data_IF_124380271254
#
_entry.id   IF_124380271254
#
_cell.length_a   1.000
_cell.length_b   1.000
_cell.length_c   1.000
_cell.angle_alpha   90.00
_cell.angle_beta   90.00
_cell.angle_gamma   90.00
#
_symmetry.space_group_name_H-M   'P 1'
#
loop_
_entity.id
_entity.type
_entity.pdbx_description
1 polymer ?
#
# COMPACT_ATOMS: atom_id res chain seq x y z
N UNK A 1 28.50 -2.19 -7.43
CA UNK A 1 29.10 -2.74 -6.08
C UNK A 1 30.08 -3.88 -6.41
N UNK A 2 31.23 -4.04 -5.87
CA UNK A 2 31.98 -4.85 -6.62
C UNK A 2 31.45 -6.12 -5.17
N UNK A 3 31.61 -7.38 -5.46
CA UNK A 3 31.94 -8.45 -4.47
C UNK A 3 33.30 -8.36 -3.49
N UNK A 4 33.81 -7.46 -3.06
CA UNK A 4 34.90 -7.23 -2.49
C UNK A 4 34.26 -6.21 -1.05
N UNK A 5 33.40 -5.66 -1.57
CA UNK A 5 32.32 -4.39 -0.33
C UNK A 5 31.79 -5.66 0.68
N UNK A 6 31.14 -6.61 -0.37
CA UNK A 6 30.46 -7.92 0.44
C UNK A 6 31.24 -8.73 1.32
N UNK A 7 32.46 -8.85 1.13
CA UNK A 7 33.36 -9.58 1.73
C UNK A 7 33.62 -8.93 3.14
N UNK A 8 33.52 -7.78 3.44
CA UNK A 8 34.13 -6.81 4.71
C UNK A 8 33.00 -6.94 5.71
N UNK A 9 32.01 -7.32 5.77
CA UNK A 9 30.68 -7.40 6.13
C UNK A 9 30.48 -8.78 7.11
N UNK A 10 30.15 -8.94 8.21
CA UNK A 10 30.24 -10.31 9.00
C UNK A 10 29.26 -10.91 8.40
N UNK A 11 28.60 -11.21 7.35
CA UNK A 11 27.37 -12.29 6.71
C UNK A 11 27.52 -13.54 7.26
N UNK A 12 26.34 -13.65 7.69
CA UNK A 12 26.37 -15.64 8.37
C UNK A 12 26.68 -16.47 7.04
N UNK A 13 27.19 -17.56 7.41
CA UNK A 13 28.17 -18.13 6.04
C UNK A 13 26.85 -18.50 5.10
N UNK A 14 26.13 -19.62 5.54
CA UNK A 14 24.93 -19.66 4.95
C UNK A 14 24.12 -18.33 4.13
N UNK A 15 24.04 -17.34 4.46
CA UNK A 15 23.86 -16.44 3.42
C UNK A 15 25.14 -16.08 2.41
N UNK A 16 26.26 -15.87 3.10
CA UNK A 16 27.47 -15.36 1.73
C UNK A 16 27.83 -16.88 0.95
N UNK A 17 27.54 -17.80 1.17
CA UNK A 17 27.25 -18.95 0.35
C UNK A 17 26.33 -18.76 -1.35
N UNK A 18 25.00 -18.19 -0.88
CA UNK A 18 23.75 -17.58 -1.79
C UNK A 18 24.41 -16.57 -2.60
N UNK A 19 25.45 -15.82 -2.31
CA UNK A 19 26.16 -14.99 -2.74
C UNK A 19 26.92 -15.23 -4.01
N UNK A 20 27.31 -16.54 -4.17
CA UNK A 20 28.42 -16.40 -5.55
C UNK A 20 27.87 -16.87 -6.65
N UNK A 21 25.64 -16.64 -6.61
CA UNK A 21 25.10 -16.87 -7.75
C UNK A 21 25.51 -15.09 -8.51
N UNK A 22 25.51 -15.03 -9.74
CA UNK A 22 25.57 -13.63 -10.12
C UNK A 22 24.15 -13.30 -10.50
N UNK A 23 23.02 -13.88 -10.97
CA UNK A 23 22.05 -13.55 -10.85
C UNK A 23 21.33 -13.01 -9.56
N UNK A 24 21.61 -13.88 -8.01
CA UNK A 24 21.40 -13.10 -6.94
C UNK A 24 22.40 -11.80 -6.88
N UNK A 25 23.68 -11.78 -7.20
CA UNK A 25 24.17 -10.20 -7.20
C UNK A 25 23.32 -9.08 -7.76
N UNK A 26 22.96 -9.44 -8.98
CA UNK A 26 22.17 -8.36 -9.46
C UNK A 26 20.94 -8.08 -9.43
N UNK A 27 20.45 -8.94 -8.72
CA UNK A 27 19.06 -8.65 -8.08
C UNK A 27 18.95 -8.35 -6.43
N UNK A 28 20.12 -8.41 -6.01
CA UNK A 28 20.18 -7.07 -4.83
C UNK A 28 20.84 -5.77 -5.38
N UNK A 29 21.70 -5.47 -5.93
CA UNK A 29 22.08 -4.46 -6.44
C UNK A 29 20.95 -3.70 -6.77
N UNK A 30 20.38 -4.09 -7.56
CA UNK A 30 18.46 -3.84 -8.39
C UNK A 30 17.93 -3.29 -7.36
N UNK A 31 17.75 -4.25 -5.89
CA UNK A 31 17.03 -3.90 -4.79
C UNK A 31 17.93 -2.70 -3.76
N UNK A 32 19.21 -2.56 -4.04
CA UNK A 32 19.64 -1.30 -3.16
C UNK A 32 19.45 0.10 -3.62
N UNK A 33 19.19 -0.01 -5.15
CA UNK A 33 19.09 0.84 -6.06
C UNK A 33 17.55 1.30 -5.83
N UNK A 34 16.60 0.64 -5.05
CA UNK A 34 15.16 0.82 -5.67
C UNK A 34 14.81 0.72 -3.82
N UNK A 35 15.69 0.69 -2.81
CA UNK A 35 15.05 0.64 -1.71
C UNK A 35 16.26 1.52 -1.04
N UNK A 36 15.83 3.36 -0.68
CA UNK A 36 16.59 4.00 -0.36
C UNK A 36 15.94 4.12 1.11
N UNK A 37 16.37 3.66 2.29
CA UNK A 37 15.46 4.59 3.41
C UNK A 37 16.78 4.45 4.51
N UNK A 38 16.33 5.27 5.68
CA UNK A 38 17.20 5.63 6.59
C UNK A 38 16.19 5.09 7.67
N UNK A 39 17.24 4.59 8.96
CA UNK A 39 16.62 4.03 9.96
C UNK A 39 16.08 2.81 10.20
N UNK A 40 15.64 2.49 11.18
CA UNK A 40 14.93 0.82 11.43
C UNK A 40 13.53 0.84 10.45
N UNK A 41 13.87 -0.56 9.98
CA UNK A 41 12.20 -0.78 9.74
C UNK A 41 12.03 -2.24 9.94
N UNK A 42 10.08 -2.35 9.90
CA UNK A 42 9.97 -3.52 9.66
C UNK A 42 9.37 -4.15 8.87
N UNK A 43 9.31 -5.51 8.42
CA UNK A 43 9.11 -6.35 7.70
C UNK A 43 8.03 -7.45 7.71
N UNK A 44 6.84 -7.06 6.97
CA UNK A 44 5.54 -8.14 6.94
C UNK A 44 6.24 -9.18 6.08
N UNK A 45 5.71 -10.47 6.51
CA UNK A 45 5.80 -11.62 6.04
C UNK A 45 5.06 -12.07 5.80
N UNK A 46 4.68 -13.06 4.79
CA UNK A 46 2.82 -13.94 4.53
C UNK A 46 3.79 -15.54 4.12
N UNK A 47 4.98 -15.44 3.98
CA UNK A 47 5.56 -17.25 3.84
C UNK A 47 5.15 -17.34 2.40
N UNK A 48 4.75 -16.88 1.36
CA UNK A 48 4.76 -16.64 -0.15
C UNK A 48 6.22 -16.24 -0.95
N UNK A 49 6.26 -16.52 -1.99
CA UNK A 49 7.53 -16.32 -2.51
C UNK A 49 8.19 -15.05 -2.49
N UNK A 50 7.41 -13.90 -3.09
CA UNK A 50 7.39 -12.68 -2.51
C UNK A 50 8.02 -12.22 -1.01
N UNK A 51 7.55 -12.62 -0.43
CA UNK A 51 7.80 -12.18 1.39
C UNK A 51 8.45 -12.69 1.60
N UNK A 52 9.37 -13.92 1.07
CA UNK A 52 10.33 -14.69 1.57
C UNK A 52 11.67 -13.88 0.62
N UNK A 53 11.65 -13.67 -0.16
CA UNK A 53 12.90 -12.95 -1.35
C UNK A 53 12.83 -11.12 -0.31
N UNK A 54 11.42 -10.62 -0.09
CA UNK A 54 11.76 -9.76 0.42
C UNK A 54 12.74 -10.21 1.88
N UNK A 55 11.98 -11.15 2.33
CA UNK A 55 13.29 -11.60 3.62
C UNK A 55 14.78 -11.26 3.69
N UNK A 56 15.27 -11.95 2.36
CA UNK A 56 16.85 -12.66 2.23
C UNK A 56 17.49 -10.44 1.46
N UNK A 57 16.84 -10.01 0.67
CA UNK A 57 17.06 -8.62 -0.02
C UNK A 57 17.33 -7.97 1.45
N UNK A 58 16.23 -7.83 2.38
CA UNK A 58 16.30 -6.94 3.37
C UNK A 58 17.18 -7.12 4.24
N UNK A 59 17.42 -8.51 4.38
CA UNK A 59 18.47 -9.21 5.62
C UNK A 59 19.49 -8.53 5.18
N UNK A 60 20.14 -9.18 3.49
CA UNK A 60 21.26 -8.24 3.04
C UNK A 60 21.74 -6.87 3.14
N UNK A 61 20.57 -6.12 2.94
CA UNK A 61 20.35 -4.81 2.93
C UNK A 61 20.89 -3.67 4.32
N UNK A 62 19.84 -4.77 5.61
CA UNK A 62 20.35 -4.63 6.52
C UNK A 62 21.53 -4.83 7.09
N UNK A 63 22.42 -5.96 6.72
CA UNK A 63 23.69 -6.28 7.08
C UNK A 63 24.86 -5.18 6.50
N UNK A 64 24.78 -5.39 5.44
CA UNK A 64 25.15 -3.72 4.83
C UNK A 64 25.37 -2.61 5.05
N UNK A 65 24.31 -2.00 5.54
CA UNK A 65 23.83 -0.63 5.91
C UNK A 65 24.11 -0.20 7.64
N UNK A 66 24.15 -1.45 8.25
CA UNK A 66 24.07 -1.52 9.86
C UNK A 66 22.91 -1.27 10.58
N UNK A 67 21.69 -1.39 9.47
CA UNK A 67 20.25 -0.85 10.08
C UNK A 67 19.49 -2.30 11.00
N UNK A 68 19.28 -1.68 11.86
CA UNK A 68 18.39 -2.95 12.36
C UNK A 68 17.04 -2.89 11.81
N UNK A 69 16.61 -4.39 11.58
CA UNK A 69 15.35 -4.93 10.98
C UNK A 69 14.71 -5.80 11.77
N UNK A 70 13.15 -6.10 11.58
CA UNK A 70 12.25 -6.56 12.23
C UNK A 70 11.34 -7.03 11.05
N UNK A 71 10.99 -8.55 11.74
CA UNK A 71 10.31 -9.30 10.87
C UNK A 71 8.95 -10.51 11.52
N UNK A 72 8.01 -9.95 11.02
CA UNK A 72 6.76 -10.26 11.52
C UNK A 72 5.81 -10.63 10.82
N UNK A 73 4.92 -11.88 10.69
CA UNK A 73 4.28 -12.71 10.01
C UNK A 73 2.81 -12.66 11.18
N UNK A 74 1.63 -12.60 10.18
CA UNK A 74 0.49 -12.43 10.91
C UNK A 74 -0.22 -13.42 11.04
N UNK A 75 -0.44 -14.33 11.89
CA UNK A 75 -1.20 -15.80 11.71
C UNK A 75 -3.10 -15.12 11.96
N UNK A 76 -3.56 -15.34 10.68
CA UNK A 76 -5.07 -14.97 11.53
C UNK A 76 -5.83 -15.78 11.43
N UNK A 77 -5.88 -17.36 12.10
CA UNK A 77 -6.05 -18.48 12.31
C UNK A 77 -7.48 -18.67 11.36
N UNK A 78 -7.18 -18.54 10.02
CA UNK A 78 -8.78 -18.43 8.90
C UNK A 78 -8.40 -19.58 8.54
N UNK A 79 -7.70 -20.30 8.35
CA UNK A 79 -7.29 -22.19 8.05
C UNK A 79 -6.68 -22.60 9.47
N UNK A 80 -6.95 -24.28 9.45
CA UNK A 80 -6.39 -24.83 10.05
C UNK A 80 -4.95 -25.22 10.15
N UNK A 81 -4.45 -24.67 8.78
CA UNK A 81 -2.78 -25.22 8.95
C UNK A 81 -2.26 -23.85 8.87
N UNK A 82 -3.12 -22.55 9.13
CA UNK A 82 -2.31 -21.26 9.02
C UNK A 82 -1.17 -20.72 10.65
N UNK A 83 -1.45 -21.97 11.24
CA UNK A 83 -0.32 -21.68 12.51
C UNK A 83 0.76 -22.33 12.01
N UNK A 84 0.53 -23.64 11.66
CA UNK A 84 1.58 -24.37 11.36
C UNK A 84 3.00 -24.09 9.99
N UNK A 85 2.05 -23.24 9.05
CA UNK A 85 2.22 -22.74 8.13
C UNK A 85 3.23 -21.20 8.37
N UNK A 86 3.20 -20.92 9.53
CA UNK A 86 3.21 -19.83 10.46
C UNK A 86 5.03 -20.47 11.10
N UNK A 87 4.41 -21.33 12.22
CA UNK A 87 5.92 -21.91 12.39
C UNK A 87 6.89 -22.47 11.54
N UNK A 88 5.91 -22.83 10.62
CA UNK A 88 7.46 -23.76 9.46
C UNK A 88 8.39 -22.41 8.89
N UNK A 89 7.54 -21.14 8.29
CA UNK A 89 8.18 -20.03 7.65
C UNK A 89 8.86 -19.76 9.15
N UNK A 90 8.82 -19.55 10.19
CA UNK A 90 9.80 -19.09 10.90
C UNK A 90 11.18 -20.07 11.13
N UNK A 91 10.74 -21.24 11.76
CA UNK A 91 11.73 -22.12 11.40
C UNK A 91 12.86 -21.99 10.49
N UNK A 92 12.20 -22.27 9.14
CA UNK A 92 13.11 -21.50 7.89
C UNK A 92 13.79 -20.84 7.86
N UNK A 93 12.99 -19.31 8.26
CA UNK A 93 14.08 -18.28 8.53
C UNK A 93 15.12 -18.16 9.60
N UNK A 94 14.88 -18.64 10.57
CA UNK A 94 16.10 -19.17 11.66
C UNK A 94 17.05 -19.37 11.29
N UNK A 95 16.99 -20.29 10.39
CA UNK A 95 18.30 -21.05 9.49
C UNK A 95 18.96 -19.74 9.00
N UNK A 96 18.79 -19.08 8.70
CA UNK A 96 18.98 -17.94 7.92
C UNK A 96 19.48 -16.94 8.73
N UNK A 97 19.33 -16.86 10.35
CA UNK A 97 19.59 -15.65 10.85
C UNK A 97 18.56 -14.59 11.04
N UNK A 98 17.48 -15.32 10.23
CA UNK A 98 16.39 -13.99 10.47
C UNK A 98 15.35 -14.44 11.39
N UNK A 99 15.18 -13.45 12.69
CA UNK A 99 14.38 -13.72 13.88
C UNK A 99 12.92 -13.62 13.41
N UNK A 100 11.68 -14.40 13.09
CA UNK A 100 10.90 -13.51 12.50
C UNK A 100 9.84 -14.02 13.83
N UNK A 101 9.11 -13.41 14.22
CA UNK A 101 7.95 -12.93 15.46
C UNK A 101 6.31 -13.45 14.99
N UNK A 102 5.70 -13.97 15.21
CA UNK A 102 4.29 -14.64 14.97
C UNK A 102 4.02 -13.64 15.79
N UNK A 103 2.78 -12.95 14.97
CA UNK A 103 1.62 -11.78 15.70
C UNK A 103 0.38 -12.67 15.07
N UNK A 104 -0.24 -12.83 16.38
CA UNK A 104 -1.84 -13.27 16.08
C UNK A 104 -2.96 -12.80 16.19
N UNK A 105 -3.52 -13.09 15.37
CA UNK A 105 -5.21 -12.56 15.12
C UNK A 105 -6.18 -13.40 16.11
N UNK A 106 -6.47 -13.08 17.35
CA UNK A 106 -7.54 -13.88 18.04
C UNK A 106 -8.91 -13.26 18.14
N UNK A 107 -9.95 -12.45 17.21
CA UNK A 107 -10.84 -11.91 17.15
C UNK A 107 -12.16 -12.82 16.42
N UNK A 108 -12.87 -13.18 16.38
CA UNK A 108 -14.36 -14.07 15.93
C UNK A 108 -13.57 -13.86 14.01
N UNK A 109 -13.84 -15.15 13.85
CA UNK A 109 -13.79 -15.42 12.41
C UNK A 109 -15.21 -14.80 11.70
N UNK A 110 -14.52 -13.89 10.35
CA UNK A 110 -15.54 -13.36 9.69
C UNK A 110 -16.53 -13.94 8.83
N UNK A 111 -17.96 -13.89 8.47
CA UNK A 111 -18.49 -14.93 7.72
C UNK A 111 -18.65 -14.07 6.38
N UNK A 112 -18.31 -13.01 6.32
CA UNK A 112 -18.36 -12.37 4.84
C UNK A 112 -16.98 -11.31 4.76
N UNK A 113 -16.64 -11.10 3.47
CA UNK A 113 -15.89 -10.04 3.01
C UNK A 113 -13.75 -10.49 3.79
N UNK A 114 -14.33 -11.92 4.44
CA UNK A 114 -13.04 -12.75 4.85
C UNK A 114 -11.29 -11.91 4.48
N UNK A 115 -11.08 -11.92 2.90
CA UNK A 115 -10.27 -11.27 2.75
C UNK A 115 -9.45 -9.84 3.45
N UNK A 116 -11.15 -9.04 2.83
CA UNK A 116 -11.23 -7.78 3.33
C UNK A 116 -10.39 -7.35 4.70
N UNK A 117 -11.37 -8.29 5.31
CA UNK A 117 -10.96 -7.64 7.21
C UNK A 117 -9.93 -8.33 7.24
N UNK A 118 -9.19 -9.42 7.01
CA UNK A 118 -8.00 -10.31 7.19
C UNK A 118 -6.94 -9.40 6.96
N UNK A 119 -6.97 -8.55 5.48
CA UNK A 119 -5.89 -7.74 5.01
C UNK A 119 -6.31 -6.34 5.86
N UNK A 120 -7.56 -5.85 6.61
CA UNK A 120 -7.10 -4.66 7.62
C UNK A 120 -6.85 -5.10 9.08
N UNK A 121 -6.95 -6.23 9.52
CA UNK A 121 -6.44 -6.79 10.87
C UNK A 121 -4.74 -6.89 10.97
N UNK A 122 -4.44 -7.63 9.41
CA UNK A 122 -2.84 -7.07 9.24
C UNK A 122 -2.44 -6.09 9.45
N UNK A 123 -2.61 -5.24 8.64
CA UNK A 123 -2.19 -3.73 8.85
C UNK A 123 -2.33 -3.31 9.87
N UNK A 124 -3.06 -3.49 10.75
CA UNK A 124 -4.02 -3.08 12.27
C UNK A 124 -2.68 -3.44 12.87
N UNK A 125 -2.54 -4.82 13.29
CA UNK A 125 -1.06 -5.58 13.67
C UNK A 125 -0.19 -5.35 13.88
N UNK A 126 0.33 -5.01 12.68
CA UNK A 126 1.65 -4.85 11.99
C UNK A 126 2.00 -2.94 12.29
N UNK A 127 0.94 -2.23 11.64
CA UNK A 127 1.27 -0.37 12.36
C UNK A 127 1.15 -0.63 14.05
N UNK A 128 0.57 -1.37 14.72
CA UNK A 128 0.38 -1.78 16.17
C UNK A 128 1.93 -1.84 16.77
N UNK A 129 2.44 -2.72 15.87
CA UNK A 129 3.89 -3.01 16.23
C UNK A 129 4.68 -2.26 15.79
N UNK A 130 4.57 -1.61 14.78
CA UNK A 130 5.30 -0.27 14.32
C UNK A 130 5.29 0.65 15.43
N UNK A 131 4.14 1.01 16.05
CA UNK A 131 4.11 1.90 17.13
C UNK A 131 4.86 1.74 18.51
N UNK A 132 4.41 0.79 18.69
CA UNK A 132 5.08 -0.18 20.09
C UNK A 132 6.83 -0.11 19.99
N UNK A 133 7.14 -0.51 18.74
CA UNK A 133 8.79 -0.24 18.30
C UNK A 133 9.31 1.21 18.10
N UNK A 134 8.23 2.11 18.19
CA UNK A 134 9.02 3.46 17.65
C UNK A 134 9.53 3.35 16.53
N UNK A 135 9.08 2.51 15.22
CA UNK A 135 9.38 2.00 13.83
C UNK A 135 8.71 2.55 12.91
N UNK A 136 8.92 3.80 12.29
CA UNK A 136 8.07 4.50 11.48
C UNK A 136 7.76 3.80 9.56
N UNK A 137 8.96 2.99 9.59
CA UNK A 137 8.81 1.91 8.34
C UNK A 137 8.69 0.69 8.21
N UNK A 138 7.03 0.41 7.66
CA UNK A 138 6.99 -1.10 7.41
C UNK A 138 6.94 -1.18 5.73
N UNK A 139 7.47 -2.29 5.83
CA UNK A 139 7.80 -2.84 4.28
C UNK A 139 7.12 -4.11 4.18
N UNK A 140 6.82 -4.15 2.93
CA UNK A 140 5.79 -5.01 2.45
C UNK A 140 6.20 -5.78 0.81
N UNK A 141 6.20 -6.71 0.60
CA UNK A 141 6.50 -7.34 -0.88
C UNK A 141 5.55 -7.64 -1.89
N UNK A 142 4.72 -5.95 -1.93
CA UNK A 142 3.96 -6.03 -3.37
C UNK A 142 5.28 -5.63 -4.54
N UNK A 143 4.94 -6.25 -5.72
CA UNK A 143 5.52 -6.38 -6.89
C UNK A 143 5.21 -5.60 -7.78
N UNK A 144 5.86 -6.02 -9.18
CA UNK A 144 5.24 -5.33 -10.63
C UNK A 144 3.63 -6.06 -11.23
N UNK A 145 3.50 -7.24 -11.24
CA UNK A 145 2.02 -7.79 -11.31
C UNK A 145 1.19 -7.33 -10.29
N UNK A 146 0.91 -6.89 -9.11
CA UNK A 146 0.35 -6.30 -7.88
C UNK A 146 0.49 -5.13 -8.64
N UNK A 147 1.01 -3.91 -9.01
CA UNK A 147 1.08 -3.10 -9.60
C UNK A 147 -0.32 -2.94 -10.77
N UNK A 148 0.06 -4.16 -11.79
CA UNK A 148 -1.01 -4.74 -13.06
C UNK A 148 -2.65 -4.66 -12.60
N UNK A 149 -2.68 -5.43 -11.24
CA UNK A 149 -3.50 -5.91 -11.00
C UNK A 149 -4.31 -4.98 -10.77
N UNK A 150 -3.99 -4.44 -9.41
CA UNK A 150 -4.38 -2.53 -9.21
C UNK A 150 -4.86 -2.07 -9.88
N UNK A 151 -4.18 -1.46 -10.53
CA UNK A 151 -4.54 -0.57 -12.40
C UNK A 151 -6.07 -1.24 -13.13
N UNK A 152 -6.25 -2.51 -13.40
CA UNK A 152 -7.07 -3.12 -13.71
C UNK A 152 -8.25 -3.40 -12.89
N UNK A 153 -7.95 -4.13 -11.66
CA UNK A 153 -9.22 -3.73 -11.17
C UNK A 153 -9.82 -2.13 -11.01
N UNK A 154 -9.05 -1.21 -10.96
CA UNK A 154 -9.74 -0.37 -10.29
C UNK A 154 -10.30 0.59 -11.72
N UNK A 155 -9.52 0.13 -13.09
CA UNK A 155 -9.95 0.98 -14.17
C UNK A 155 -11.84 -0.10 -14.58
N UNK A 156 -11.64 -0.75 -14.19
CA UNK A 156 -12.88 -1.95 -14.19
C UNK A 156 -14.26 -0.98 -13.21
N UNK A 157 -13.48 -1.28 -12.18
CA UNK A 157 -14.77 -0.19 -11.04
C UNK A 157 -14.81 1.21 -11.49
N UNK A 158 -14.74 1.68 -12.63
CA UNK A 158 -14.18 3.31 -12.97
C UNK A 158 -14.07 4.42 -12.05
N UNK A 159 -12.94 3.84 -11.73
CA UNK A 159 -11.85 4.54 -10.42
C UNK A 159 -11.23 5.82 -11.67
N UNK A 160 -11.63 7.20 -10.66
CA UNK A 160 -10.56 7.98 -11.08
C UNK A 160 -8.81 8.32 -11.42
N UNK A 161 -8.37 8.70 -11.92
CA UNK A 161 -6.70 8.98 -11.90
C UNK A 161 -6.08 9.00 -10.64
N UNK A 162 -6.50 9.37 -9.88
CA UNK A 162 -6.23 9.11 -7.95
C UNK A 162 -6.19 7.55 -8.00
N UNK A 163 -7.21 7.14 -8.17
CA UNK A 163 -8.00 5.67 -7.70
C UNK A 163 -6.89 5.13 -8.75
N UNK A 164 -6.69 4.92 -10.19
CA UNK A 164 -5.63 4.03 -11.07
C UNK A 164 -4.58 4.57 -10.23
N UNK A 165 -3.80 5.39 -9.64
CA UNK A 165 -2.21 5.33 -9.70
C UNK A 165 -1.79 4.85 -8.11
N UNK A 166 -2.92 4.42 -7.28
CA UNK A 166 -3.32 4.17 -6.15
C UNK A 166 -2.21 3.40 -5.48
N UNK A 167 -1.49 2.24 -6.51
CA UNK A 167 -0.44 1.80 -5.18
C UNK A 167 1.18 1.92 -5.94
N UNK A 168 0.99 3.11 -4.75
CA UNK A 168 2.32 3.71 -4.75
C UNK A 168 3.80 3.30 -3.98
N UNK A 169 4.47 3.11 -4.38
CA UNK A 169 5.84 2.75 -3.84
C UNK A 169 5.78 3.14 -2.53
N UNK A 170 6.00 4.92 -2.06
CA UNK A 170 5.69 5.02 -0.38
C UNK A 170 4.53 5.02 -0.32
N UNK A 171 3.78 5.24 0.91
CA UNK A 171 2.79 5.47 0.88
C UNK A 171 2.73 5.82 2.77
N UNK A 172 2.05 7.05 3.36
CA UNK A 172 2.05 7.58 4.57
C UNK A 172 0.69 6.93 5.51
N UNK A 173 0.78 6.58 6.75
CA UNK A 173 -0.44 6.46 7.45
C UNK A 173 -0.07 6.19 8.86
N UNK A 174 -0.58 7.49 8.79
CA UNK A 174 -0.85 7.87 10.50
C UNK A 174 0.86 7.66 11.32
N UNK A 175 1.69 8.69 10.72
CA UNK A 175 3.41 8.53 10.55
C UNK A 175 3.90 7.09 10.58
N UNK A 176 3.28 6.36 9.92
CA UNK A 176 3.83 5.30 9.41
C UNK A 176 4.01 4.85 8.00
N UNK A 177 5.22 5.10 7.31
CA UNK A 177 5.52 4.52 5.88
C UNK A 177 5.16 3.54 5.95
N UNK A 178 4.53 2.95 4.73
CA UNK A 178 4.45 1.59 3.87
C UNK A 178 5.20 1.66 3.10
N UNK A 179 6.15 1.12 2.73
CA UNK A 179 7.02 0.78 1.75
C UNK A 179 7.45 -0.23 0.81
N UNK A 180 6.97 -0.11 -0.67
CA UNK A 180 7.24 -1.09 -1.46
C UNK A 180 8.07 -1.52 -2.36
N UNK A 181 9.66 -1.99 -2.05
CA UNK A 181 10.62 -2.03 -2.80
C UNK A 181 10.62 -2.63 -3.96
N UNK A 182 9.64 -3.82 -4.04
CA UNK A 182 9.45 -4.75 -4.82
C UNK A 182 8.53 -4.13 -5.97
N UNK A 183 7.94 -3.27 -5.93
CA UNK A 183 7.37 -2.63 -7.07
C UNK A 183 7.65 -2.70 -8.15
N UNK A 184 8.67 -3.40 -8.86
CA UNK A 184 9.54 -2.64 -10.14
C UNK A 184 9.69 -4.55 -10.36
N UNK A 185 9.94 -5.59 -9.52
CA UNK A 185 10.38 -6.78 -9.53
C UNK A 185 9.83 -7.58 -10.34
N UNK A 186 10.27 -8.41 -10.93
CA UNK A 186 9.51 -9.56 -11.70
C UNK A 186 9.15 -10.76 -10.61
N UNK A 187 7.83 -11.22 -10.78
CA UNK A 187 7.39 -12.21 -10.12
C UNK A 187 8.29 -13.73 -10.46
N UNK A 188 8.96 -13.52 -11.45
CA UNK A 188 9.61 -14.96 -11.52
C UNK A 188 11.17 -14.21 -10.93
N UNK A 189 11.78 -13.32 -10.97
CA UNK A 189 12.38 -13.24 -9.90
C UNK A 189 12.64 -13.30 -8.33
N UNK A 190 11.44 -13.30 -8.19
CA UNK A 190 11.08 -13.09 -6.40
C UNK A 190 11.05 -14.43 -6.56
N UNK A 191 10.67 -15.40 -7.04
CA UNK A 191 10.20 -16.97 -7.22
C UNK A 191 11.56 -17.99 -7.56
N UNK A 192 12.41 -17.22 -8.11
CA UNK A 192 14.04 -17.25 -8.12
C UNK A 192 14.66 -17.31 -6.54
N UNK A 193 14.54 -16.02 -6.37
CA UNK A 193 15.30 -15.92 -4.85
C UNK A 193 14.48 -17.01 -3.85
N UNK A 194 13.33 -16.95 -3.73
CA UNK A 194 12.85 -18.03 -2.80
C UNK A 194 13.36 -19.64 -2.97
N UNK A 195 13.04 -19.65 -4.23
CA UNK A 195 13.65 -20.62 -4.39
C UNK A 195 15.12 -21.51 -3.99
N UNK A 196 16.03 -20.48 -4.60
CA UNK A 196 17.05 -20.55 -4.53
C UNK A 196 18.12 -19.95 -3.21
N UNK A 197 17.40 -19.29 -2.68
CA UNK A 197 17.58 -19.35 -0.91
C UNK A 197 17.27 -20.24 0.18
N UNK A 198 16.25 -20.11 0.10
CA UNK A 198 15.23 -20.90 1.17
C UNK A 198 14.80 -22.43 0.63
N UNK A 199 15.01 -22.98 -0.46
CA UNK A 199 14.43 -24.01 -1.40
C UNK A 199 12.39 -24.41 -1.02
N UNK A 200 12.08 -23.26 -0.34
CA UNK A 200 10.52 -23.28 0.43
C UNK A 200 10.05 -21.91 0.20
N UNK A 201 8.92 -22.21 -0.08
CA UNK A 201 7.80 -21.29 0.22
C UNK A 201 6.11 -21.94 0.58
N UNK A 202 4.87 -21.22 0.80
CA UNK A 202 3.83 -21.49 1.27
C UNK A 202 3.01 -21.14 -0.56
N UNK A 203 2.54 -22.33 -0.44
CA UNK A 203 1.20 -22.45 -2.11
C UNK A 203 0.01 -22.17 -1.46
N UNK A 204 -0.18 -20.75 -1.59
CA UNK A 204 -1.34 -20.73 -0.87
C UNK A 204 -2.81 -21.39 -1.87
N UNK A 205 -3.71 -22.05 -1.99
CA UNK A 205 -4.82 -22.83 -2.78
C UNK A 205 -5.47 -21.72 -2.86
N UNK A 206 -6.09 -20.80 -2.52
CA UNK A 206 -6.64 -19.25 -2.84
C UNK A 206 -5.91 -18.80 -3.58
N UNK A 207 -4.71 -18.77 -4.31
CA UNK A 207 -4.08 -18.40 -5.66
C UNK A 207 -4.92 -18.53 -7.07
N UNK A 208 -5.75 -19.50 -6.81
CA UNK A 208 -5.83 -20.86 -8.23
C UNK A 208 -7.70 -20.34 -8.23
N UNK A 209 -8.15 -19.78 -6.95
CA UNK A 209 -9.44 -19.71 -6.78
C UNK A 209 -10.45 -18.29 -7.74
N UNK A 210 -10.71 -18.93 -9.03
CA UNK A 210 -11.17 -18.14 -9.61
C UNK A 210 -12.41 -17.06 -9.30
N UNK A 211 -12.91 -17.34 -7.53
CA UNK A 211 -13.64 -16.68 -7.02
C UNK A 211 -13.31 -15.06 -7.39
N UNK A 212 -12.12 -15.09 -7.31
CA UNK A 212 -11.38 -13.57 -6.69
C UNK A 212 -11.22 -13.11 -7.84
N UNK A 213 -11.52 -11.85 -7.59
CA UNK A 213 -11.07 -10.83 -8.99
C UNK A 213 -9.91 -10.87 -9.60
N UNK A 214 -8.95 -11.00 -8.01
CA UNK A 214 -7.31 -10.85 -8.81
C UNK A 214 -7.05 -11.75 -9.79
N UNK A 215 -7.41 -13.24 -9.41
CA UNK A 215 -7.26 -14.36 -10.10
C UNK A 215 -7.59 -14.04 -11.47
N UNK A 216 -8.79 -14.10 -11.64
CA UNK A 216 -9.62 -13.25 -13.02
C UNK A 216 -9.27 -12.17 -13.61
N UNK A 217 -8.22 -11.08 -13.20
CA UNK A 217 -7.65 -9.97 -13.74
C UNK A 217 -6.39 -11.06 -14.79
N UNK A 218 -5.53 -11.21 -13.66
CA UNK A 218 -4.71 -12.48 -13.74
C UNK A 218 -4.78 -13.21 -15.15
N UNK A 219 -5.45 -13.71 -14.86
CA UNK A 219 -5.93 -14.73 -16.09
C UNK A 219 -6.04 -13.53 -18.07
N UNK A 220 -6.26 -12.38 -17.33
CA UNK A 220 -7.36 -11.52 -18.28
C UNK A 220 -6.00 -10.64 -18.68
N UNK A 221 -4.94 -10.53 -17.95
CA UNK A 221 -3.58 -9.63 -18.57
C UNK A 221 -2.37 -11.17 -19.25
N UNK A 222 -2.92 -12.35 -18.67
CA UNK A 222 -2.41 -13.14 -19.17
C UNK A 222 -3.01 -13.01 -21.19
N UNK A 223 -4.03 -13.23 -21.15
CA UNK A 223 -5.30 -13.38 -22.54
C UNK A 223 -4.19 -11.59 -23.17
N UNK A 224 -4.55 -10.90 -22.29
CA UNK A 224 -3.65 -9.77 -23.34
C UNK A 224 -2.08 -9.66 -23.48
N UNK A 225 -1.56 -10.30 -22.91
CA UNK A 225 -0.08 -10.29 -23.31
C UNK A 225 0.47 -10.87 -24.70
N UNK A 226 -0.18 -12.84 -25.10
CA UNK A 226 -1.20 -12.93 -25.70
C UNK A 226 -0.84 -12.18 -27.04
N UNK A 227 -1.81 -11.27 -26.95
CA UNK A 227 -2.58 -10.31 -27.93
C UNK A 227 -1.29 -8.93 -27.94
N UNK A 228 -0.31 -9.01 -27.47
CA UNK A 228 0.72 -8.11 -28.02
C UNK A 228 0.89 -7.21 -26.54
N UNK A 229 0.07 -7.16 -25.65
CA UNK A 229 0.23 -6.17 -24.28
C UNK A 229 1.82 -6.32 -23.71
N UNK A 230 2.28 -5.28 -23.27
CA UNK A 230 3.32 -5.50 -23.13
C UNK A 230 3.46 -4.63 -21.53
N UNK A 231 4.32 -4.84 -20.87
CA UNK A 231 4.03 -4.42 -19.34
C UNK A 231 4.71 -3.30 -18.88
N UNK A 232 5.76 -3.28 -19.77
CA UNK A 232 6.63 -1.73 -19.28
C UNK A 232 5.60 -0.44 -20.15
N UNK A 233 4.82 -1.13 -21.49
CA UNK A 233 4.16 -0.19 -21.77
C UNK A 233 3.20 0.41 -20.86
N UNK A 234 2.90 -0.30 -20.08
CA UNK A 234 1.72 -0.18 -19.39
C UNK A 234 2.31 0.64 -17.87
N UNK A 235 3.55 0.56 -17.76
CA UNK A 235 4.13 0.78 -16.41
C UNK A 235 4.74 2.56 -16.97
N UNK A 236 4.92 2.68 -18.33
CA UNK A 236 5.24 3.85 -18.57
C UNK A 236 3.96 4.67 -18.79
N UNK A 237 2.86 3.89 -19.36
CA UNK A 237 1.58 4.80 -18.93
C UNK A 237 1.21 5.40 -17.45
N UNK A 238 1.27 3.92 -16.32
CA UNK A 238 1.11 4.55 -15.33
C UNK A 238 2.08 5.43 -14.56
N UNK A 239 3.70 5.27 -14.89
CA UNK A 239 4.50 6.96 -14.60
C UNK A 239 3.76 8.06 -15.12
N UNK A 240 3.04 8.32 -16.20
CA UNK A 240 2.58 9.84 -16.71
C UNK A 240 1.63 9.71 -16.14
N UNK A 241 0.42 8.88 -15.98
CA UNK A 241 -0.85 9.52 -14.96
C UNK A 241 -0.38 9.46 -13.58
N UNK A 242 0.63 9.00 -13.14
CA UNK A 242 1.18 9.56 -11.44
C UNK A 242 1.73 10.93 -11.89
N UNK A 243 2.35 11.60 -12.62
CA UNK A 243 3.17 12.61 -12.56
C UNK A 243 1.75 13.78 -13.14
N UNK A 244 0.45 13.24 -14.13
CA UNK A 244 -0.86 14.33 -13.87
C UNK A 244 -1.33 14.02 -12.77
N UNK A 245 -1.49 13.10 -12.23
CA UNK A 245 -1.94 13.33 -10.63
C UNK A 245 -1.27 13.87 -9.46
N UNK A 246 0.11 14.12 -9.62
CA UNK A 246 1.23 15.32 -8.51
C UNK A 246 0.59 16.55 -9.40
N UNK A 247 0.17 16.97 -10.69
CA UNK A 247 0.10 18.57 -10.45
C UNK A 247 -1.67 18.84 -10.43
N UNK A 248 -2.53 17.48 -11.04
CA UNK A 248 -3.83 17.60 -9.64
C UNK A 248 -3.48 17.71 -8.24
N UNK A 249 -2.78 16.98 -7.67
CA UNK A 249 -3.03 17.36 -6.63
C UNK A 249 -2.38 18.80 -5.81
N UNK A 250 -1.67 18.79 -6.49
CA UNK A 250 -0.93 20.47 -6.55
C UNK A 250 -2.00 21.74 -6.51
N UNK A 251 -2.66 21.55 -7.39
CA UNK A 251 -3.75 22.50 -7.50
C UNK A 251 -5.01 22.22 -6.50
N UNK A 252 -4.93 20.90 -6.00
CA UNK A 252 -5.89 20.34 -5.03
C UNK A 252 -5.28 21.25 -3.49
N UNK A 253 -4.23 21.28 -3.13
CA UNK A 253 -3.78 22.00 -2.10
C UNK A 253 -4.14 23.36 -2.55
N UNK A 254 -3.23 23.70 -3.05
CA UNK A 254 -3.93 25.29 -3.25
C UNK A 254 -5.38 25.48 -3.23
N UNK A 255 -5.93 25.14 -3.80
CA UNK A 255 -7.29 25.60 -3.61
C UNK A 255 -7.75 25.41 -1.97
N UNK A 256 -7.05 24.08 -1.60
CA UNK A 256 -7.54 23.68 0.38
C UNK A 256 -7.06 25.36 0.39
N UNK A 257 -5.93 25.88 0.66
CA UNK A 257 -5.14 27.10 0.81
C UNK A 257 -5.66 27.93 1.05
N UNK A 258 -6.06 28.45 -0.05
CA UNK A 258 -5.92 29.79 -0.45
C UNK A 258 -7.71 29.94 -0.52
N UNK A 259 -8.65 28.86 -0.39
CA UNK A 259 -10.30 29.40 -0.40
C UNK A 259 -10.64 28.38 0.45
N UNK A 260 -9.89 28.09 1.41
CA UNK A 260 -10.58 27.11 2.83
C UNK A 260 -10.11 28.13 3.85
N UNK A 261 -10.90 27.93 5.27
CA UNK A 261 -10.72 28.57 6.16
C UNK A 261 -10.53 27.40 7.57
N UNK A 262 -9.46 26.63 8.13
CA UNK A 262 -9.66 26.33 9.35
C UNK A 262 -10.06 26.56 10.63
N UNK A 263 -11.48 26.54 11.51
CA UNK A 263 -11.26 27.20 13.07
C UNK A 263 -11.52 26.23 13.47
N UNK A 264 -10.09 26.18 14.21
CA UNK A 264 -9.92 25.27 15.42
C UNK A 264 -10.55 25.14 16.50
N UNK A 265 -11.55 26.11 16.61
CA UNK A 265 -11.83 26.25 18.13
C UNK A 265 -13.26 25.82 18.32
N UNK A 266 -13.98 25.46 17.04
CA UNK A 266 -15.34 25.01 16.66
C UNK A 266 -15.09 24.11 15.61
N UNK A 267 -14.19 23.28 15.45
CA UNK A 267 -13.30 21.94 14.81
C UNK A 267 -14.32 22.36 13.32
N UNK A 268 -14.34 23.25 12.75
CA UNK A 268 -15.16 23.70 11.14
C UNK A 268 -13.84 24.20 11.12
N UNK A 269 -14.35 24.06 9.28
CA UNK A 269 -13.94 24.58 8.14
C UNK A 269 -15.12 25.25 7.13
N UNK A 270 -14.67 26.24 6.94
CA UNK A 270 -14.73 27.16 5.95
C UNK A 270 -14.44 27.18 4.36
N UNK A 271 -16.01 26.79 3.74
CA UNK A 271 -15.27 27.34 2.47
C UNK A 271 -15.66 27.99 1.60
N UNK A 272 -14.91 29.01 1.11
CA UNK A 272 -15.55 30.57 0.66
C UNK A 272 -15.91 30.14 -1.04
N UNK A 273 -16.74 31.28 -1.69
CA UNK A 273 -17.13 30.80 -3.42
C UNK A 273 -16.11 30.72 -4.32
N UNK A 274 -14.90 31.24 -3.86
CA UNK A 274 -13.46 30.83 -4.73
C UNK A 274 -13.25 29.28 -4.92
N UNK A 275 -13.35 28.65 -3.48
CA UNK A 275 -13.57 27.40 -3.50
C UNK A 275 -13.99 26.12 -4.80
N UNK A 276 -15.03 27.01 -4.81
CA UNK A 276 -16.12 26.39 -5.99
C UNK A 276 -16.13 26.48 -7.58
N UNK A 277 -15.48 27.89 -7.88
CA UNK A 277 -14.76 28.39 -9.04
C UNK A 277 -13.54 27.63 -9.51
N UNK A 278 -13.08 26.56 -8.94
CA UNK A 278 -12.23 25.39 -9.33
C UNK A 278 -12.26 24.44 -10.42
N UNK A 279 -11.65 24.27 -11.60
CA UNK A 279 -12.27 22.70 -11.81
C UNK A 279 -12.21 22.09 -11.22
N UNK A 280 -13.55 21.10 -12.06
CA UNK A 280 -14.45 20.11 -11.45
C UNK A 280 -13.90 19.08 -10.18
N UNK A 281 -12.68 18.47 -11.32
CA UNK A 281 -11.35 17.63 -10.36
C UNK A 281 -11.09 18.19 -8.92
N UNK A 282 -10.92 19.60 -8.93
CA UNK A 282 -10.04 20.53 -7.65
C UNK A 282 -11.14 20.50 -6.70
N UNK A 283 -12.34 20.98 -7.06
CA UNK A 283 -13.20 21.05 -6.38
C UNK A 283 -13.60 19.61 -5.81
N UNK A 284 -13.74 18.76 -6.57
CA UNK A 284 -14.33 17.05 -6.14
C UNK A 284 -13.44 16.48 -4.93
N UNK A 285 -12.17 16.88 -5.18
CA UNK A 285 -11.09 16.07 -4.40
C UNK A 285 -10.85 17.16 -3.42
N UNK A 286 -10.88 18.42 -3.29
CA UNK A 286 -10.71 19.18 -2.13
C UNK A 286 -11.57 19.29 -1.31
N UNK A 287 -13.25 19.13 -1.72
CA UNK A 287 -13.82 18.75 -1.13
C UNK A 287 -14.02 17.43 -0.31
N UNK A 288 -14.00 16.44 -0.98
CA UNK A 288 -13.30 14.76 -0.81
C UNK A 288 -12.46 15.26 0.23
N UNK A 289 -11.21 15.95 0.30
CA UNK A 289 -10.50 15.99 1.77
C UNK A 289 -10.74 16.51 2.92
N UNK A 290 -11.96 17.77 2.33
CA UNK A 290 -12.36 18.69 3.38
C UNK A 290 -12.95 17.57 4.70
N UNK A 291 -13.77 16.81 3.69
CA UNK A 291 -15.07 16.06 4.64
C UNK A 291 -14.17 15.09 5.51
N UNK A 292 -13.52 14.38 4.52
CA UNK A 292 -12.10 13.45 5.40
C UNK A 292 -11.51 14.16 6.80
N UNK A 293 -11.33 15.21 6.58
CA UNK A 293 -10.08 15.80 7.66
C UNK A 293 -11.25 16.24 8.92
N UNK A 294 -12.16 16.70 8.47
CA UNK A 294 -13.66 17.11 9.56
C UNK A 294 -14.37 16.07 10.33
N UNK A 295 -14.76 15.06 9.26
CA UNK A 295 -15.44 13.76 9.65
C UNK A 295 -14.71 12.49 10.21
N UNK A 296 -13.33 12.58 10.11
CA UNK A 296 -12.64 11.82 10.52
C UNK A 296 -12.80 9.99 10.89
N UNK A 297 -14.01 9.80 9.22
CA UNK A 297 -14.12 8.45 9.03
C UNK A 297 -13.31 7.63 8.66
N UNK A 298 -12.89 6.53 9.26
CA UNK A 298 -11.97 5.77 8.50
C UNK A 298 -11.90 5.11 6.95
N UNK A 299 -13.43 5.44 6.39
CA UNK A 299 -14.11 4.73 5.06
C UNK A 299 -14.17 6.27 4.38
N UNK A 300 -13.73 6.80 3.26
CA UNK A 300 -13.93 7.50 2.51
C UNK A 300 -15.21 7.90 1.96
N UNK A 301 -15.43 8.64 1.66
CA UNK A 301 -17.42 8.65 1.18
C UNK A 301 -16.98 8.29 -0.37
N UNK A 302 -18.48 7.90 -1.04
CA UNK A 302 -18.68 7.29 -2.32
C UNK A 302 -18.66 8.81 -2.79
N UNK A 303 -18.03 8.76 -4.13
CA UNK A 303 -17.85 10.11 -4.98
C UNK A 303 -18.96 10.37 -5.53
N UNK A 304 -20.10 9.40 -6.00
CA UNK A 304 -21.37 9.88 -6.09
C UNK A 304 -22.15 10.50 -5.51
N UNK A 305 -22.20 10.31 -3.83
CA UNK A 305 -22.70 11.15 -3.16
C UNK A 305 -21.66 12.71 -2.89
N UNK A 306 -20.51 12.80 -3.08
CA UNK A 306 -20.04 14.22 -3.38
C UNK A 306 -21.13 14.89 -4.70
N UNK A 307 -20.79 14.21 -5.67
CA UNK A 307 -21.14 14.69 -6.81
C UNK A 307 -22.45 15.16 -6.41
N UNK A 308 -23.54 14.73 -5.75
CA UNK A 308 -25.00 15.03 -5.63
C UNK A 308 -24.62 16.22 -5.03
N UNK A 309 -24.09 16.30 -3.78
CA UNK A 309 -23.89 17.65 -3.05
C UNK A 309 -23.01 19.05 -3.75
N UNK A 310 -22.29 18.56 -4.03
CA UNK A 310 -21.58 19.52 -5.65
C UNK A 310 -22.75 20.00 -6.16
N UNK A 311 -23.73 19.45 -7.06
CA UNK A 311 -24.51 20.16 -7.41
C UNK A 311 -25.50 20.53 -7.07
N UNK A 312 -25.81 20.67 -6.36
CA UNK A 312 -27.00 21.28 -5.11
C UNK A 312 -26.35 22.46 -4.76
N UNK A 313 -25.31 22.55 -4.27
CA UNK A 313 -24.28 23.52 -3.72
C UNK A 313 -24.25 24.78 -5.04
N UNK A 314 -24.11 24.07 -6.19
CA UNK A 314 -23.93 25.18 -7.67
C UNK A 314 -25.77 25.46 -7.74
N UNK A 315 -26.43 24.74 -7.58
CA UNK A 315 -28.00 24.82 -8.17
C UNK A 315 -28.49 26.51 -7.33
N UNK A 316 -27.80 26.57 -5.88
CA UNK A 316 -28.11 27.73 -4.66
C UNK A 316 -29.33 26.87 -3.89
N UNK A 317 -29.80 25.64 -4.44
CA UNK A 317 -31.07 24.77 -3.74
C UNK A 317 -30.55 24.36 -2.26
N UNK A 318 -29.25 24.36 -2.07
CA UNK A 318 -28.77 23.59 -0.92
C UNK A 318 -28.56 24.40 0.52
N UNK A 319 -29.68 24.13 1.62
CA UNK A 319 -29.62 24.52 2.55
C UNK A 319 -28.80 23.55 3.76
N UNK A 320 -28.57 22.17 3.88
CA UNK A 320 -27.89 21.51 4.98
C UNK A 320 -28.01 20.00 4.38
N UNK A 321 -26.74 19.50 4.43
CA UNK A 321 -27.02 17.86 4.77
C UNK A 321 -25.78 17.19 5.52
N UNK A 322 -25.74 15.76 5.84
CA UNK A 322 -24.74 15.34 5.94
C UNK A 322 -24.46 14.17 5.91
N UNK A 323 -23.10 14.19 5.53
CA UNK A 323 -22.15 13.40 4.36
C UNK A 323 -20.91 13.23 5.17
N UNK A 324 -20.55 11.65 5.62
CA UNK A 324 -19.11 11.08 5.93
C UNK A 324 -18.63 11.55 7.27
N UNK A 325 -19.71 11.47 8.31
CA UNK A 325 -19.51 12.07 10.03
C UNK A 325 -19.45 13.68 9.70
N UNK A 326 -20.03 14.42 8.96
CA UNK A 326 -19.84 15.94 8.83
C UNK A 326 -21.22 16.56 8.49
N UNK A 327 -21.58 17.62 9.72
CA UNK A 327 -22.90 18.79 8.46
C UNK A 327 -22.10 19.34 7.58
N UNK A 328 -22.62 19.40 6.36
CA UNK A 328 -22.74 20.77 5.60
C UNK A 328 -23.59 21.61 5.26
N UNK A 329 -23.10 22.58 5.58
CA UNK A 329 -24.11 23.68 5.47
C UNK A 329 -23.90 24.97 4.85
N UNK A 330 -24.23 25.98 3.99
CA UNK A 330 -24.26 26.71 2.94
C UNK A 330 -25.06 27.92 3.88
N UNK A 331 -24.05 29.12 4.00
CA UNK A 331 -24.37 30.28 4.86
C UNK A 331 -23.82 31.33 3.67
N UNK A 332 -25.25 32.16 3.45
CA UNK A 332 -24.48 33.11 1.78
C UNK A 332 -23.73 32.54 1.34
N UNK A 333 -22.36 33.17 0.69
CA UNK A 333 -21.52 32.58 -0.40
C UNK A 333 -20.24 31.69 0.28
N UNK A 334 -20.69 31.13 1.46
CA UNK A 334 -19.98 30.47 1.87
C UNK A 334 -20.30 28.74 1.97
N UNK A 335 -19.76 28.03 2.27
CA UNK A 335 -19.75 26.43 2.58
C UNK A 335 -19.32 25.94 3.86
N UNK A 336 -20.12 25.24 5.08
CA UNK A 336 -19.06 25.42 6.87
C UNK A 336 -19.62 23.85 6.62
N UNK A 337 -18.75 23.51 6.93
CA UNK A 337 -18.20 21.66 7.30
C UNK A 337 -17.92 21.40 8.54
N UNK A 338 -18.51 21.25 9.12
CA UNK A 338 -18.66 20.76 10.97
C UNK A 338 -18.65 19.32 10.76
N UNK A 339 -18.04 18.78 12.55
CA UNK A 339 -18.22 17.23 12.90
C UNK A 339 -20.07 17.32 13.01
N UNK A 340 -20.22 15.86 12.80
CA UNK A 340 -21.65 15.28 13.36
C UNK A 340 -21.15 14.86 14.63
N UNK A 341 -22.15 15.19 15.56
CA UNK A 341 -21.81 14.45 16.85
C UNK A 341 -22.44 13.44 17.36
#
# INVERSE_FOLDING_TARGET
>A
MSLKNLNAIKIPKILKDKLSNRKIIKLINFFDKEFDIKGNFIVAISGGPDSLALAFLTKIFSLKNKISCKYFIVDHKLRKESTNEAKNVKRILSSFNIKLEILTWNGKKPSKNIQSIARKKRYDLLFSKCRQLKIENLIVGHHSDDLLENFFIRMIRGSGLKGLVSLEKKKVFNQINLIRPLIKFDKKDLEFISNYVFNFFIKDPSNEDTKYTRIRIRKLINELQKEGFEKDKLFLTLNNLKKSNLAVSFYVNENKRLNSFLDRDKNRLILDKSFFRQPYEIVFRSFSDSIKLIGQRYNAVRGKKIDNILDKIGKNSFNSETLGGCIIKKAHQTVIISKEY
#
